data_IF_013898854029
#
_entry.id   IF_013898854029
#
_cell.length_a   1.000
_cell.length_b   1.000
_cell.length_c   1.000
_cell.angle_alpha   90.00
_cell.angle_beta   90.00
_cell.angle_gamma   90.00
#
_symmetry.space_group_name_H-M   'P 1'
#
loop_
_entity.id
_entity.type
_entity.pdbx_description
1 polymer ?
#
# COMPACT_ATOMS: atom_id res chain seq x y z
N UNK A 1 2.41 10.01 37.58
CA UNK A 1 2.62 10.17 36.18
C UNK A 1 2.31 8.96 36.14
N UNK A 2 1.25 8.38 35.76
CA UNK A 2 1.36 6.86 34.99
C UNK A 2 1.61 7.30 33.78
N UNK A 3 3.02 6.08 33.18
CA UNK A 3 3.28 6.28 31.72
C UNK A 3 1.98 5.18 31.37
N UNK A 4 1.31 6.15 29.78
CA UNK A 4 0.54 5.70 28.95
C UNK A 4 1.34 4.43 27.91
N UNK A 5 1.83 3.70 28.24
CA UNK A 5 2.47 2.74 27.20
C UNK A 5 1.48 2.77 26.10
N UNK A 6 1.94 3.73 25.23
CA UNK A 6 0.78 3.67 24.17
C UNK A 6 1.80 2.52 23.20
N UNK A 7 1.07 1.33 22.91
CA UNK A 7 1.50 0.26 22.14
C UNK A 7 0.68 0.97 20.87
N UNK A 8 1.54 1.74 20.09
CA UNK A 8 1.43 1.85 18.24
C UNK A 8 1.04 0.52 17.64
N UNK A 9 1.55 -0.72 18.08
CA UNK A 9 0.62 -1.97 17.65
C UNK A 9 -0.83 -1.93 18.11
N UNK A 10 -1.11 -1.54 18.68
CA UNK A 10 -2.54 -1.72 19.66
C UNK A 10 -3.63 -0.62 18.89
N UNK A 11 -2.48 0.72 18.33
CA UNK A 11 -3.52 1.35 17.65
C UNK A 11 -4.20 1.38 16.29
N UNK A 12 -3.52 0.30 15.88
CA UNK A 12 -3.47 -0.08 14.02
C UNK A 12 -4.54 -0.82 14.25
N UNK A 13 -4.99 -0.51 13.09
CA UNK A 13 -6.64 -1.28 12.67
C UNK A 13 -6.02 -2.75 12.17
N UNK A 14 -5.54 -3.59 12.88
CA UNK A 14 -4.96 -4.69 11.76
C UNK A 14 -6.22 -5.79 11.19
N UNK A 15 -7.58 -5.21 10.97
CA UNK A 15 -8.69 -6.11 10.37
C UNK A 15 -8.59 -5.00 9.33
N UNK A 16 -8.21 -3.80 8.74
CA UNK A 16 -8.27 -2.92 7.92
C UNK A 16 -7.14 -3.14 6.84
N UNK A 17 -6.19 -3.49 7.71
CA UNK A 17 -5.00 -4.36 7.09
C UNK A 17 -4.65 -5.41 6.66
N UNK A 18 -5.24 -6.40 7.13
CA UNK A 18 -5.75 -7.81 6.47
C UNK A 18 -6.37 -8.00 5.17
N UNK A 19 -7.43 -7.05 4.91
CA UNK A 19 -8.70 -6.65 4.68
C UNK A 19 -8.23 -5.96 3.11
N UNK A 20 -6.76 -5.10 3.44
CA UNK A 20 -5.94 -4.47 2.40
C UNK A 20 -5.08 -5.79 1.58
N UNK A 21 -4.16 -6.46 2.18
CA UNK A 21 -3.39 -7.40 1.83
C UNK A 21 -4.09 -8.49 1.14
N UNK A 22 -5.51 -9.26 1.30
CA UNK A 22 -6.45 -9.90 0.86
C UNK A 22 -6.90 -9.26 -0.81
N UNK A 23 -7.09 -8.18 -0.45
CA UNK A 23 -7.75 -7.48 -1.69
C UNK A 23 -6.23 -7.41 -2.92
N UNK A 24 -5.18 -6.65 -2.09
CA UNK A 24 -3.94 -6.85 -2.90
C UNK A 24 -3.43 -8.16 -3.65
N UNK A 25 -3.55 -8.91 -2.73
CA UNK A 25 -2.82 -10.52 -3.25
C UNK A 25 -3.72 -11.00 -4.71
N UNK A 26 -5.19 -10.61 -4.41
CA UNK A 26 -6.50 -11.19 -4.87
C UNK A 26 -6.44 -10.63 -6.15
N UNK A 27 -6.13 -9.14 -6.33
CA UNK A 27 -5.83 -7.81 -7.51
C UNK A 27 -4.67 -8.66 -8.45
N UNK A 28 -4.06 -8.98 -7.52
CA UNK A 28 -2.52 -9.26 -8.66
C UNK A 28 -2.39 -10.79 -9.08
N UNK A 29 -3.15 -11.68 -8.34
CA UNK A 29 -3.52 -12.92 -9.13
C UNK A 29 -4.57 -12.46 -10.07
N UNK A 30 -5.76 -12.13 -10.25
CA UNK A 30 -6.40 -11.41 -11.57
C UNK A 30 -5.34 -11.03 -12.38
N UNK A 31 -4.85 -10.27 -12.23
CA UNK A 31 -3.91 -9.75 -13.49
C UNK A 31 -2.69 -10.47 -13.99
N UNK A 32 -2.36 -11.40 -13.05
CA UNK A 32 -1.35 -12.31 -13.49
C UNK A 32 -2.24 -13.49 -14.63
N UNK A 33 -3.35 -13.65 -14.29
CA UNK A 33 -4.35 -14.87 -14.61
C UNK A 33 -4.52 -14.00 -16.27
N UNK A 34 -5.33 -12.98 -16.32
CA UNK A 34 -5.28 -12.19 -17.21
C UNK A 34 -4.12 -12.14 -18.49
N UNK A 35 -2.83 -12.45 -17.99
CA UNK A 35 -2.04 -11.80 -19.01
C UNK A 35 -1.07 -13.00 -19.61
N UNK A 36 -1.48 -14.18 -18.88
CA UNK A 36 -1.11 -15.73 -19.00
C UNK A 36 -0.76 -15.50 -20.30
N UNK A 37 0.34 -15.88 -21.25
CA UNK A 37 0.62 -15.88 -22.09
C UNK A 37 1.59 -17.08 -21.87
N UNK A 38 1.39 -18.20 -22.20
CA UNK A 38 2.00 -19.73 -22.07
C UNK A 38 3.63 -20.15 -22.58
N UNK A 39 4.24 -19.12 -23.26
CA UNK A 39 5.65 -18.87 -24.42
C UNK A 39 6.94 -18.56 -23.65
N UNK A 40 6.83 -17.87 -22.54
CA UNK A 40 7.97 -16.98 -22.09
C UNK A 40 8.06 -16.92 -20.41
N UNK A 41 8.74 -17.80 -20.05
CA UNK A 41 8.67 -18.50 -18.50
C UNK A 41 9.78 -17.57 -17.29
N UNK A 42 9.36 -15.98 -17.44
CA UNK A 42 9.69 -15.34 -16.79
C UNK A 42 8.85 -14.60 -16.00
N UNK A 43 8.49 -15.26 -14.80
CA UNK A 43 7.93 -14.98 -13.42
C UNK A 43 8.06 -13.41 -12.88
N UNK A 44 9.67 -13.18 -13.10
CA UNK A 44 10.17 -12.62 -12.85
C UNK A 44 10.61 -11.20 -13.49
N UNK A 45 10.26 -11.03 -14.93
CA UNK A 45 10.41 -10.34 -15.87
C UNK A 45 9.13 -8.85 -15.40
N UNK A 46 10.34 -8.07 -15.14
CA UNK A 46 9.28 -6.79 -14.39
C UNK A 46 9.08 -6.11 -15.78
N UNK A 47 9.72 -6.27 -17.50
CA UNK A 47 8.65 -6.01 -18.07
C UNK A 47 7.32 -6.22 -19.02
N UNK A 48 6.85 -7.17 -18.10
CA UNK A 48 5.73 -8.08 -18.23
C UNK A 48 4.16 -6.81 -17.40
N UNK A 49 3.23 -6.67 -17.81
CA UNK A 49 2.07 -6.05 -17.26
C UNK A 49 1.63 -6.79 -15.47
N UNK A 50 1.81 -7.74 -15.36
CA UNK A 50 1.84 -8.59 -14.09
C UNK A 50 3.35 -8.08 -13.36
N UNK A 51 4.52 -8.25 -13.90
CA UNK A 51 5.56 -7.48 -13.26
C UNK A 51 5.40 -5.88 -12.95
N UNK A 52 5.03 -5.23 -13.73
CA UNK A 52 4.71 -3.71 -13.55
C UNK A 52 3.96 -3.50 -12.35
N UNK A 53 2.54 -4.31 -12.18
CA UNK A 53 1.70 -4.53 -10.79
C UNK A 53 2.69 -4.77 -9.68
N UNK A 54 3.36 -5.44 -9.73
CA UNK A 54 4.14 -6.02 -8.62
C UNK A 54 5.11 -4.79 -7.86
N UNK A 55 5.51 -4.19 -9.01
CA UNK A 55 6.45 -3.12 -8.35
C UNK A 55 5.32 -1.41 -7.92
N UNK A 56 4.56 -1.63 -8.33
CA UNK A 56 3.51 -0.50 -8.02
C UNK A 56 2.91 -0.97 -6.20
N UNK A 57 2.58 -2.17 -6.10
CA UNK A 57 2.41 -2.70 -4.93
C UNK A 57 3.13 -2.85 -3.99
N UNK A 58 4.54 -3.20 -4.20
CA UNK A 58 5.61 -2.76 -3.22
C UNK A 58 5.93 -1.31 -2.95
N UNK A 59 5.84 -0.24 -4.03
CA UNK A 59 6.06 1.05 -3.63
C UNK A 59 5.15 1.65 -3.26
N UNK A 60 3.24 1.11 -3.39
CA UNK A 60 2.33 1.50 -2.20
C UNK A 60 2.47 0.86 -0.79
N UNK A 61 3.40 -0.05 -0.49
CA UNK A 61 3.46 -0.95 0.58
C UNK A 61 4.64 0.38 1.73
N UNK A 62 5.76 0.30 0.86
CA UNK A 62 6.75 1.84 1.39
C UNK A 62 5.74 3.49 1.46
N UNK A 63 4.42 3.44 0.56
CA UNK A 63 4.41 4.91 0.68
C UNK A 63 3.17 4.96 1.67
N UNK A 64 2.71 3.54 2.08
CA UNK A 64 1.48 2.99 3.49
C UNK A 64 2.21 3.50 4.94
N UNK A 65 3.74 2.78 4.60
CA UNK A 65 4.52 2.87 5.95
C UNK A 65 4.77 4.01 6.16
N UNK A 66 5.14 5.07 5.08
CA UNK A 66 5.53 6.61 5.51
C UNK A 66 4.06 7.38 6.28
N UNK A 67 2.83 6.93 5.30
CA UNK A 67 2.26 7.68 5.72
C UNK A 67 1.32 7.02 7.29
N UNK A 68 1.75 6.07 7.72
CA UNK A 68 1.91 5.15 9.01
C UNK A 68 2.46 5.70 10.00
N UNK A 69 3.78 6.25 9.27
CA UNK A 69 4.66 6.49 10.10
C UNK A 69 4.22 8.61 10.57
N UNK A 70 3.42 8.81 9.89
CA UNK A 70 3.68 10.50 10.08
C UNK A 70 2.36 10.62 11.25
N UNK A 71 2.95 12.07 11.94
CA UNK A 71 2.28 12.30 12.81
C UNK A 71 0.99 13.30 11.97
N UNK A 72 -0.22 13.70 13.13
CA UNK A 72 -1.65 13.66 13.22
C UNK A 72 -1.63 14.88 12.36
N UNK A 73 -0.93 16.23 13.17
CA UNK A 73 0.06 17.48 12.48
C UNK A 73 0.04 17.77 11.30
N UNK A 74 0.59 16.51 10.94
CA UNK A 74 0.93 17.11 9.15
C UNK A 74 -0.21 16.92 8.87
N UNK A 75 -0.64 16.20 9.11
CA UNK A 75 -1.83 15.86 7.86
C UNK A 75 -2.97 17.35 7.87
N UNK A 76 -3.11 17.88 8.84
CA UNK A 76 -3.42 19.32 9.36
C UNK A 76 -3.17 20.40 8.64
N UNK A 77 -1.66 20.58 8.68
CA UNK A 77 -1.17 21.55 7.75
C UNK A 77 -0.69 21.02 6.39
N UNK A 78 -0.94 19.82 5.79
CA UNK A 78 -0.84 19.79 3.98
C UNK A 78 -2.84 19.61 3.89
N UNK A 79 -3.35 19.19 4.55
CA UNK A 79 -4.72 19.56 4.29
C UNK A 79 -5.61 21.13 3.73
N UNK A 80 -4.74 21.77 3.62
CA UNK A 80 -5.30 23.23 3.17
C UNK A 80 -4.68 23.01 2.01
N UNK A 81 -3.13 22.79 1.59
CA UNK A 81 -2.22 23.29 0.84
C UNK A 81 -2.93 21.76 -0.49
N UNK A 82 -2.94 20.77 -0.04
CA UNK A 82 -3.48 19.85 -1.07
C UNK A 82 -4.95 20.49 -1.92
N UNK A 83 -6.02 20.77 -0.68
CA UNK A 83 -7.12 20.77 -1.12
C UNK A 83 -7.04 22.08 -2.14
N UNK A 84 -6.30 23.25 -1.64
CA UNK A 84 -6.18 24.41 -2.57
C UNK A 84 -5.50 24.18 -3.91
N UNK A 85 -4.61 23.31 -4.11
CA UNK A 85 -3.55 22.78 -4.98
C UNK A 85 -4.67 22.06 -5.94
N UNK A 86 -5.45 21.17 -5.70
CA UNK A 86 -6.51 20.44 -6.18
C UNK A 86 -8.13 21.18 -6.75
N UNK A 87 -8.29 21.74 -6.48
CA UNK A 87 -9.09 23.29 -7.00
C UNK A 87 -8.88 23.74 -8.34
#
# INVERSE_FOLDING_TARGET
>A
MASRNINLWQTVDWMTIGIYLVLVTCGWLSVCGASYDYWEKDFWDFSTRAGKQLVWIACSFGAGFVLLMLEDRFYEMFSYIIYGTLL
#
